data_IF_956528640403
#
_entry.id   IF_956528640403
#
_cell.length_a   1.000
_cell.length_b   1.000
_cell.length_c   1.000
_cell.angle_alpha   90.00
_cell.angle_beta   90.00
_cell.angle_gamma   90.00
#
_symmetry.space_group_name_H-M   'P 1'
#
loop_
_entity.id
_entity.type
_entity.pdbx_description
1 polymer ?
#
# COMPACT_ATOMS: atom_id res chain seq x y z
N UNK A 1 -13.90 -15.85 25.04
CA UNK A 1 -12.74 -15.04 24.50
C UNK A 1 -11.28 -15.96 25.43
N UNK A 2 -10.51 -16.48 25.01
CA UNK A 2 -8.98 -16.88 25.54
C UNK A 2 -8.17 -15.65 25.41
N UNK A 3 -8.21 -15.33 26.92
CA UNK A 3 -7.39 -13.90 26.88
C UNK A 3 -6.06 -14.33 26.04
N UNK A 4 -5.10 -15.18 26.28
CA UNK A 4 -3.83 -15.62 25.22
C UNK A 4 -4.30 -14.71 23.70
N UNK A 5 -5.52 -15.06 23.41
CA UNK A 5 -5.64 -14.96 21.57
C UNK A 5 -5.68 -13.34 21.34
N UNK A 6 -6.08 -12.50 22.75
CA UNK A 6 -6.68 -11.34 22.51
C UNK A 6 -5.04 -10.67 22.65
N UNK A 7 -4.12 -11.25 24.01
CA UNK A 7 -2.94 -10.87 24.44
C UNK A 7 -2.12 -10.60 23.16
N UNK A 8 -1.88 -12.24 22.51
CA UNK A 8 -1.56 -11.78 21.06
C UNK A 8 -1.87 -11.05 19.75
N UNK A 9 -3.09 -11.10 19.68
CA UNK A 9 -3.36 -9.56 18.58
C UNK A 9 -3.04 -8.08 19.06
N UNK A 10 -3.13 -8.10 20.39
CA UNK A 10 -2.83 -6.97 20.93
C UNK A 10 -0.92 -6.68 20.73
N UNK A 11 -0.06 -7.70 20.89
CA UNK A 11 1.49 -7.60 20.93
C UNK A 11 1.29 -7.82 19.55
N UNK A 12 1.03 -8.45 18.28
CA UNK A 12 0.99 -8.26 17.33
C UNK A 12 0.67 -6.72 16.36
N UNK A 13 -0.47 -6.76 16.93
CA UNK A 13 -0.96 -4.89 16.49
C UNK A 13 -0.05 -4.18 17.05
N UNK A 14 0.63 -3.91 18.02
CA UNK A 14 2.00 -3.27 18.51
C UNK A 14 2.71 -3.00 17.88
N UNK A 15 3.54 -4.10 17.49
CA UNK A 15 4.62 -4.76 16.85
C UNK A 15 4.54 -4.04 15.53
N UNK A 16 3.02 -4.07 14.73
CA UNK A 16 2.81 -3.61 13.65
C UNK A 16 3.45 -2.22 13.94
N UNK A 17 2.54 -1.11 14.36
CA UNK A 17 2.70 -0.05 14.73
C UNK A 17 3.85 0.41 14.85
N UNK A 18 5.13 -0.57 15.52
CA UNK A 18 6.30 0.26 16.20
C UNK A 18 6.82 0.26 14.47
N UNK A 19 7.10 -1.04 13.71
CA UNK A 19 7.62 -1.55 12.38
C UNK A 19 7.59 -0.39 11.41
N UNK A 20 6.28 -0.37 11.15
CA UNK A 20 5.64 0.85 10.52
C UNK A 20 5.71 2.16 10.52
N UNK A 21 6.04 2.95 12.01
CA UNK A 21 6.46 4.33 12.25
C UNK A 21 7.70 3.76 11.75
N UNK A 22 8.94 2.62 12.35
CA UNK A 22 10.20 2.80 11.90
C UNK A 22 10.53 2.74 10.18
N UNK A 23 9.83 2.09 9.62
CA UNK A 23 9.73 1.83 7.95
C UNK A 23 9.48 3.21 7.80
N UNK A 24 9.36 4.38 7.87
CA UNK A 24 9.11 6.01 7.48
C UNK A 24 10.10 6.67 8.12
N UNK A 25 10.76 6.44 9.21
CA UNK A 25 11.98 6.78 9.89
C UNK A 25 12.60 8.06 8.93
N UNK A 26 13.38 9.07 9.63
CA UNK A 26 14.63 9.49 8.49
C UNK A 26 15.73 8.02 8.29
N UNK A 27 15.95 7.43 9.20
CA UNK A 27 16.78 6.48 9.06
C UNK A 27 16.73 5.28 8.82
N UNK A 28 15.08 4.68 8.53
CA UNK A 28 15.08 3.41 8.18
C UNK A 28 14.06 3.60 6.99
N UNK A 29 14.09 4.79 6.36
CA UNK A 29 13.29 5.22 5.45
C UNK A 29 13.30 4.32 3.92
N UNK A 30 14.65 3.87 4.02
CA UNK A 30 15.22 3.34 2.63
C UNK A 30 14.16 1.96 2.09
N UNK A 31 14.45 1.68 0.76
CA UNK A 31 13.18 0.53 0.25
C UNK A 31 13.98 -0.61 0.81
N UNK A 32 15.15 -0.67 1.01
CA UNK A 32 15.51 -2.17 1.16
C UNK A 32 15.07 -2.42 2.93
N UNK A 33 15.03 -1.25 3.84
CA UNK A 33 14.82 -1.38 5.11
C UNK A 33 13.37 -1.83 5.66
N UNK A 34 12.23 -1.12 4.34
CA UNK A 34 11.09 -1.55 4.14
C UNK A 34 10.66 -2.29 3.67
N UNK A 35 11.34 -2.96 3.06
CA UNK A 35 11.42 -4.63 2.97
C UNK A 35 12.09 -6.11 3.88
N UNK A 36 12.80 -4.94 4.68
CA UNK A 36 13.10 -6.24 6.12
C UNK A 36 12.05 -6.08 7.08
N UNK A 37 11.23 -4.53 6.87
CA UNK A 37 10.48 -4.30 8.21
C UNK A 37 9.31 -5.16 7.63
N UNK A 38 8.95 -5.05 6.37
CA UNK A 38 7.94 -6.15 5.85
C UNK A 38 7.91 -7.64 6.51
N UNK A 39 9.11 -8.56 6.18
CA UNK A 39 9.36 -9.61 6.68
C UNK A 39 9.28 -9.31 7.83
N UNK A 40 9.75 -8.84 8.78
CA UNK A 40 9.88 -8.93 10.54
C UNK A 40 7.99 -9.03 10.53
N UNK A 41 7.40 -8.30 9.84
CA UNK A 41 5.73 -7.95 10.35
C UNK A 41 5.14 -9.46 9.78
N UNK A 42 5.94 -10.01 8.79
CA UNK A 42 5.53 -11.20 8.34
C UNK A 42 5.28 -12.13 9.56
N UNK A 43 6.65 -12.15 10.29
CA UNK A 43 7.07 -13.19 11.12
C UNK A 43 6.21 -12.99 12.21
N UNK A 44 5.74 -11.47 12.69
CA UNK A 44 5.06 -11.36 13.72
C UNK A 44 3.91 -11.75 13.80
N UNK A 45 3.44 -11.74 12.37
CA UNK A 45 1.82 -12.09 11.84
C UNK A 45 1.74 -13.51 12.08
N UNK A 46 2.92 -14.71 11.92
CA UNK A 46 3.20 -15.98 11.76
C UNK A 46 2.57 -16.25 13.13
N UNK A 47 3.48 -15.47 13.86
CA UNK A 47 3.99 -16.02 15.61
C UNK A 47 3.00 -15.33 15.95
N UNK A 48 1.58 -14.93 15.86
CA UNK A 48 0.51 -14.71 16.81
C UNK A 48 -0.45 -15.39 16.25
N UNK A 49 -0.57 -16.13 14.66
CA UNK A 49 -1.29 -17.27 14.18
C UNK A 49 -1.16 -18.66 14.65
N UNK A 50 0.41 -18.73 14.71
CA UNK A 50 0.80 -19.95 15.62
C UNK A 50 0.57 -19.88 16.98
N UNK A 51 0.81 -18.81 17.60
CA UNK A 51 0.24 -18.89 19.30
C UNK A 51 -1.23 -18.52 19.50
N UNK A 52 -1.92 -18.18 18.44
CA UNK A 52 -3.08 -17.94 18.78
C UNK A 52 -3.95 -19.76 18.29
N UNK A 53 -3.40 -20.47 17.87
CA UNK A 53 -3.86 -22.01 17.43
C UNK A 53 -5.32 -22.05 18.45
N UNK A 54 -5.09 -21.62 19.53
CA UNK A 54 -6.34 -22.04 20.54
C UNK A 54 -8.21 -21.16 20.27
N UNK A 55 -7.97 -20.26 18.82
CA UNK A 55 -8.83 -19.80 19.19
C UNK A 55 -9.51 -19.77 17.69
N UNK A 56 -9.97 -21.37 17.35
CA UNK A 56 -10.90 -21.57 16.10
C UNK A 56 -12.15 -20.84 16.15
N UNK A 57 -12.56 -19.83 17.21
CA UNK A 57 -13.79 -19.08 17.40
C UNK A 57 -14.18 -17.78 16.32
N UNK A 58 -13.32 -17.24 15.96
CA UNK A 58 -13.48 -15.90 15.10
C UNK A 58 -13.44 -16.65 13.41
N UNK A 59 -14.32 -16.84 13.25
CA UNK A 59 -14.82 -17.41 11.69
C UNK A 59 -15.14 -16.76 10.68
N UNK A 60 -14.28 -16.44 9.68
CA UNK A 60 -14.78 -15.65 8.43
C UNK A 60 -16.15 -16.35 7.66
N UNK A 61 -17.21 -16.32 7.15
CA UNK A 61 -18.28 -16.92 6.65
C UNK A 61 -17.42 -17.13 5.10
N UNK A 62 -17.09 -18.46 5.36
CA UNK A 62 -16.25 -19.52 4.00
C UNK A 62 -17.21 -19.62 2.74
N UNK A 63 -16.88 -18.04 2.22
CA UNK A 63 -17.21 -18.62 0.29
C UNK A 63 -16.16 -19.62 -0.04
N UNK A 64 -16.54 -20.93 -0.33
CA UNK A 64 -16.51 -21.94 -0.98
C UNK A 64 -15.30 -21.64 -2.08
N UNK A 65 -16.37 -20.91 -3.35
CA UNK A 65 -15.83 -19.83 -4.47
C UNK A 65 -14.81 -19.21 -4.36
N UNK A 66 -14.73 -18.76 -3.15
CA UNK A 66 -13.20 -17.57 -3.11
C UNK A 66 -11.95 -18.46 -2.60
N UNK A 67 -12.25 -19.13 -1.68
CA UNK A 67 -10.98 -20.13 -1.08
C UNK A 67 -10.40 -20.85 -2.42
N UNK A 68 -11.93 -21.45 -3.34
CA UNK A 68 -11.14 -22.17 -4.54
C UNK A 68 -10.41 -21.19 -5.37
N UNK A 69 -10.90 -20.32 -5.14
CA UNK A 69 -10.33 -19.41 -6.70
C UNK A 69 -9.22 -18.85 -5.66
N UNK A 70 -9.05 -18.47 -4.87
CA UNK A 70 -7.36 -18.20 -4.27
C UNK A 70 -6.39 -19.87 -4.34
N UNK A 71 -7.05 -20.83 -3.64
CA UNK A 71 -6.07 -22.07 -4.06
C UNK A 71 -5.93 -21.80 -6.12
N UNK A 72 -6.60 -22.18 -6.33
CA UNK A 72 -6.40 -22.16 -8.08
C UNK A 72 -5.21 -20.64 -8.27
N UNK A 73 -5.40 -19.47 -7.64
CA UNK A 73 -4.24 -18.56 -8.23
C UNK A 73 -2.86 -18.91 -7.65
N UNK A 74 -2.83 -19.64 -6.11
CA UNK A 74 -1.71 -20.01 -5.95
C UNK A 74 -0.97 -21.45 -6.70
N UNK A 75 -1.72 -22.13 -6.80
CA UNK A 75 -1.19 -23.22 -7.97
C UNK A 75 -0.88 -23.03 -8.82
N UNK A 76 -1.65 -21.82 -9.93
CA UNK A 76 -1.02 -21.23 -11.24
C UNK A 76 0.29 -20.19 -10.89
N UNK A 77 0.04 -19.61 -9.84
CA UNK A 77 1.54 -18.68 -9.49
C UNK A 77 2.66 -19.74 -9.14
N UNK A 78 2.36 -21.11 -8.38
CA UNK A 78 3.68 -22.09 -7.84
C UNK A 78 3.90 -23.04 -9.45
N UNK A 79 3.00 -22.95 -10.14
CA UNK A 79 3.41 -23.48 -11.68
C UNK A 79 4.45 -22.41 -12.85
N UNK A 80 3.71 -20.99 -12.80
CA UNK A 80 4.43 -20.43 -13.11
C UNK A 80 6.05 -19.85 -12.34
N UNK A 81 6.42 -19.93 -11.66
CA UNK A 81 7.36 -20.05 -10.54
C UNK A 81 8.37 -20.82 -11.40
N UNK A 82 7.63 -22.04 -11.14
CA UNK A 82 8.82 -23.42 -11.30
C UNK A 82 9.18 -23.50 -12.75
N UNK A 83 8.22 -22.86 -13.53
CA UNK A 83 8.68 -22.60 -14.92
C UNK A 83 9.50 -21.46 -15.53
N UNK A 84 9.54 -20.28 -14.71
CA UNK A 84 10.40 -18.89 -14.65
C UNK A 84 11.94 -19.46 -15.36
N UNK A 85 12.68 -18.30 -16.01
CA UNK A 85 14.25 -18.46 -16.07
C UNK A 85 15.03 -18.50 -14.53
N UNK A 86 14.13 -17.77 -13.70
CA UNK A 86 14.60 -17.52 -12.03
C UNK A 86 13.54 -17.60 -11.64
N UNK A 87 14.27 -19.23 -11.18
CA UNK A 87 12.53 -19.57 -10.47
C UNK A 87 12.49 -18.46 -8.14
N UNK A 88 13.97 -19.12 -8.43
CA UNK A 88 13.69 -18.15 -6.74
C UNK A 88 13.36 -16.85 -6.90
N UNK A 89 13.64 -16.08 -7.83
CA UNK A 89 13.03 -14.60 -7.70
C UNK A 89 11.16 -14.81 -8.40
N UNK A 90 10.77 -15.97 -8.78
CA UNK A 90 9.47 -15.84 -8.75
C UNK A 90 8.90 -16.37 -7.88
N UNK A 91 9.86 -17.60 -7.16
CA UNK A 91 9.01 -17.96 -5.81
C UNK A 91 9.30 -17.05 -4.66
N UNK A 92 10.19 -15.84 -4.75
CA UNK A 92 10.33 -14.73 -4.03
C UNK A 92 9.13 -13.65 -3.83
N UNK A 93 8.06 -13.64 -5.06
CA UNK A 93 7.23 -12.46 -5.26
C UNK A 93 5.77 -13.22 -4.72
N UNK A 94 5.88 -14.87 -4.91
CA UNK A 94 4.74 -15.36 -4.51
C UNK A 94 4.45 -15.60 -3.18
N UNK A 95 5.87 -15.74 -2.45
CA UNK A 95 5.85 -15.66 -0.99
C UNK A 95 5.60 -14.29 -0.30
N UNK A 96 5.80 -13.46 -1.44
CA UNK A 96 5.33 -11.65 -0.68
C UNK A 96 3.54 -12.34 -0.97
N UNK A 97 3.47 -12.64 -2.18
CA UNK A 97 1.31 -12.65 -1.88
C UNK A 97 1.26 -13.38 -0.86
N UNK A 98 1.48 -14.60 -0.63
CA UNK A 98 1.02 -15.23 0.51
C UNK A 98 1.31 -14.62 1.85
N UNK A 99 2.30 -14.29 2.36
CA UNK A 99 2.85 -13.41 3.66
C UNK A 99 1.77 -11.87 3.42
N UNK A 100 1.95 -11.33 2.23
CA UNK A 100 0.62 -10.31 2.50
C UNK A 100 -0.66 -10.20 2.60
N UNK A 101 -1.29 -11.32 2.38
CA UNK A 101 -2.58 -12.19 2.43
C UNK A 101 -2.24 -12.72 4.15
N UNK A 102 -1.82 -13.46 4.21
CA UNK A 102 -1.42 -13.36 5.69
C UNK A 102 -1.51 -12.32 6.95
N UNK A 103 -0.93 -11.31 6.33
CA UNK A 103 -0.95 -9.78 7.22
C UNK A 103 -2.04 -9.21 7.61
N UNK A 104 -2.87 -9.28 6.14
CA UNK A 104 -4.19 -8.93 6.31
C UNK A 104 -5.20 -9.78 6.61
N UNK A 105 -4.97 -11.27 6.89
CA UNK A 105 -5.64 -12.06 7.48
C UNK A 105 -5.67 -11.50 8.99
N UNK A 106 -4.22 -11.76 9.94
CA UNK A 106 -3.97 -11.24 11.13
C UNK A 106 -4.37 -9.72 11.44
N UNK A 107 -4.80 -9.03 10.40
CA UNK A 107 -5.55 -7.52 10.88
C UNK A 107 -7.00 -7.95 11.23
N UNK A 108 -7.72 -8.48 10.07
CA UNK A 108 -8.55 -8.90 10.08
C UNK A 108 -8.90 -9.68 11.20
N UNK A 109 -8.30 -10.62 11.86
CA UNK A 109 -8.64 -11.37 13.38
C UNK A 109 -8.63 -10.75 14.09
N UNK A 110 -7.09 -9.89 13.96
CA UNK A 110 -6.84 -8.82 15.22
C UNK A 110 -8.24 -7.62 15.81
N UNK A 111 -8.36 -6.97 14.60
CA UNK A 111 -9.95 -6.34 14.89
C UNK A 111 -11.14 -6.96 15.78
N UNK A 112 -10.99 -8.53 14.71
CA UNK A 112 -12.75 -8.95 15.34
C UNK A 112 -11.90 -9.52 16.72
N UNK A 113 -11.43 -9.79 17.43
CA UNK A 113 -10.43 -10.02 18.26
C UNK A 113 -10.92 -8.62 19.44
N UNK A 114 -10.42 -7.57 19.07
CA UNK A 114 -10.27 -6.46 20.13
C UNK A 114 -11.81 -5.68 19.76
N UNK A 115 -12.53 -6.09 19.26
CA UNK A 115 -13.21 -4.87 18.48
C UNK A 115 -13.15 -3.69 18.32
N UNK A 116 -13.65 -2.74 18.22
CA UNK A 116 -14.26 -1.35 18.28
C UNK A 116 -12.37 -0.46 19.02
N UNK A 117 -11.57 -0.88 20.05
CA UNK A 117 -10.61 -0.82 20.46
C UNK A 117 -9.74 -0.67 19.26
N UNK A 118 -9.44 -1.37 18.58
CA UNK A 118 -8.66 -1.84 17.15
C UNK A 118 -8.63 -0.75 16.80
N UNK A 119 -10.14 -0.25 16.15
CA UNK A 119 -10.51 0.72 15.05
C UNK A 119 -9.58 1.75 15.72
N UNK A 120 -9.90 2.09 17.02
CA UNK A 120 -9.38 3.75 18.05
C UNK A 120 -7.97 3.55 17.89
N UNK A 121 -7.38 1.98 18.09
CA UNK A 121 -5.82 2.74 17.97
C UNK A 121 -5.32 2.69 16.77
N UNK A 122 -5.48 1.78 15.82
CA UNK A 122 -5.12 2.25 13.91
C UNK A 122 -5.59 3.42 13.82
N UNK A 123 -6.94 3.88 14.25
CA UNK A 123 -7.01 5.65 13.65
C UNK A 123 -5.89 6.60 14.46
N UNK A 124 -6.12 6.50 15.72
CA UNK A 124 -4.77 7.19 16.21
C UNK A 124 -3.29 7.14 15.85
N UNK A 125 -3.06 5.87 15.10
CA UNK A 125 -1.95 5.48 14.80
C UNK A 125 -1.83 6.07 13.26
N UNK A 126 -2.82 6.01 12.98
CA UNK A 126 -3.08 6.93 11.30
C UNK A 126 -2.76 8.98 11.36
N UNK A 127 -3.43 9.47 12.32
CA UNK A 127 -3.67 10.35 12.52
C UNK A 127 -1.84 10.62 13.30
N UNK A 128 -1.50 10.16 14.44
CA UNK A 128 0.00 10.52 14.71
C UNK A 128 1.15 10.57 14.07
N UNK A 129 0.84 9.22 13.13
CA UNK A 129 1.79 9.33 11.90
C UNK A 129 1.94 10.17 10.69
N UNK A 130 0.75 10.92 10.79
CA UNK A 130 0.47 12.00 9.50
C UNK A 130 0.77 12.75 10.51
N UNK A 131 0.48 12.96 11.08
CA UNK A 131 1.12 14.49 12.67
C UNK A 131 2.19 14.21 12.35
N UNK A 132 3.01 13.71 12.48
CA UNK A 132 4.45 13.29 12.52
C UNK A 132 5.26 13.95 11.76
N UNK A 133 4.60 13.20 10.40
CA UNK A 133 5.15 13.68 9.03
C UNK A 133 4.26 15.08 8.44
N UNK A 134 3.60 15.42 9.06
CA UNK A 134 3.60 16.86 8.71
C UNK A 134 4.13 18.13 9.44
N UNK A 135 4.95 17.15 10.82
CA UNK A 135 5.47 18.38 11.20
C UNK A 135 7.33 18.00 10.60
N UNK A 136 7.51 16.99 10.63
CA UNK A 136 8.17 16.92 9.44
C UNK A 136 8.77 17.66 8.24
N UNK A 137 7.93 17.99 7.84
CA UNK A 137 7.69 18.70 6.83
C UNK A 137 7.71 20.33 7.01
N UNK A 138 7.43 20.33 8.11
CA UNK A 138 6.66 21.94 8.24
C UNK A 138 8.44 22.48 8.74
N UNK A 139 9.40 21.03 10.10
CA UNK A 139 10.68 21.75 10.11
C UNK A 139 11.66 21.92 8.80
N UNK A 140 11.78 20.70 7.98
CA UNK A 140 12.41 20.80 6.98
C UNK A 140 12.11 21.89 5.86
N UNK A 141 10.84 22.42 5.78
CA UNK A 141 10.66 23.86 4.86
C UNK A 141 10.91 24.82 5.46
N UNK A 142 10.84 25.02 7.11
CA UNK A 142 11.22 26.17 7.96
C UNK A 142 12.80 26.08 8.19
N UNK A 143 13.58 25.17 7.97
CA UNK A 143 14.82 25.16 7.83
C UNK A 143 15.33 25.59 6.48
N UNK A 144 14.93 25.16 5.60
CA UNK A 144 15.14 25.96 4.24
C UNK A 144 14.82 27.31 4.06
N UNK A 145 13.36 27.68 4.50
CA UNK A 145 13.49 29.32 4.33
C UNK A 145 14.81 30.06 5.25
N UNK A 146 15.21 29.35 6.57
CA UNK A 146 16.21 30.15 7.51
C UNK A 146 17.26 29.88 6.78
N UNK A 147 17.45 28.76 5.57
CA UNK A 147 19.05 28.66 5.48
C UNK A 147 18.71 29.58 4.27
N UNK A 148 20.21 30.24 4.10
CA UNK A 148 20.57 31.53 3.14
C UNK A 148 20.81 30.43 2.16
N UNK A 149 19.82 29.83 1.57
CA UNK A 149 20.20 28.75 0.50
C UNK A 149 19.61 29.44 -1.12
N UNK A 150 19.81 30.12 -1.47
CA UNK A 150 19.56 30.30 -3.22
C UNK A 150 18.57 29.29 -3.86
N UNK A 151 18.44 28.37 -3.25
CA UNK A 151 17.74 27.35 -3.89
C UNK A 151 16.77 26.57 -3.01
N UNK A 152 15.43 26.25 -3.51
CA UNK A 152 14.85 25.19 -2.61
C UNK A 152 14.15 23.68 -3.48
N UNK A 153 14.74 22.88 -2.98
CA UNK A 153 14.26 21.54 -3.51
C UNK A 153 13.45 21.08 -2.79
N UNK A 154 11.94 21.02 -3.07
CA UNK A 154 10.94 20.62 -2.45
C UNK A 154 11.06 19.07 -2.29
N UNK A 155 11.33 18.53 -3.10
CA UNK A 155 11.41 16.88 -2.65
C UNK A 155 12.28 16.42 -1.77
N UNK A 156 12.98 17.28 -0.84
CA UNK A 156 13.78 17.59 0.64
C UNK A 156 12.92 17.72 1.26
N UNK A 157 11.69 18.09 1.57
CA UNK A 157 10.74 18.30 2.34
C UNK A 157 10.14 17.05 2.76
N UNK A 158 10.20 16.16 1.88
CA UNK A 158 9.55 14.71 1.89
C UNK A 158 10.06 13.58 2.00
N UNK A 159 10.92 13.38 3.16
CA UNK A 159 11.90 12.06 3.61
C UNK A 159 11.01 10.53 4.09
N UNK A 160 11.83 9.95 4.36
CA UNK A 160 11.75 8.56 4.85
C UNK A 160 10.80 7.60 3.93
N UNK A 161 11.37 8.24 2.42
CA UNK A 161 11.14 7.13 1.11
C UNK A 161 12.39 7.34 0.50
N UNK A 162 12.55 6.15 -0.48
CA UNK A 162 13.38 6.18 -1.26
C UNK A 162 12.87 6.85 -2.84
N UNK A 163 11.69 7.08 -2.41
CA UNK A 163 10.93 7.57 -3.77
C UNK A 163 10.20 8.61 -3.41
N UNK A 164 9.31 10.11 -3.71
CA UNK A 164 8.69 10.25 -3.52
C UNK A 164 7.03 9.73 -4.21
N UNK A 165 7.35 8.79 -4.98
CA UNK A 165 6.25 8.06 -5.49
C UNK A 165 5.34 7.04 -4.56
N UNK A 166 6.38 6.87 -3.84
CA UNK A 166 5.79 5.79 -3.12
C UNK A 166 5.41 6.66 -1.45
N UNK A 167 5.83 7.58 -1.14
CA UNK A 167 5.06 8.99 -0.07
C UNK A 167 3.95 8.94 -0.77
N UNK A 168 3.44 9.16 -2.04
CA UNK A 168 2.13 9.16 -2.29
C UNK A 168 1.13 8.14 -2.70
N UNK A 169 1.84 7.16 -2.48
CA UNK A 169 1.02 6.12 -2.68
C UNK A 169 0.48 5.65 -1.05
N UNK A 170 1.58 5.99 0.06
CA UNK A 170 0.97 6.79 1.07
C UNK A 170 0.11 6.97 1.50
N UNK A 171 0.38 8.02 1.18
CA UNK A 171 -0.89 8.96 1.27
C UNK A 171 -2.33 8.82 0.68
N UNK A 172 -2.29 8.59 -0.91
CA UNK A 172 -3.15 7.57 -1.35
C UNK A 172 -4.25 6.60 -0.23
N UNK A 173 -3.30 6.08 0.75
CA UNK A 173 -4.20 5.17 1.70
C UNK A 173 -4.86 5.90 2.95
N UNK A 174 -3.90 7.13 3.48
CA UNK A 174 -4.48 7.98 4.30
C UNK A 174 -5.15 8.94 4.64
N UNK A 175 -4.79 9.61 3.51
CA UNK A 175 -5.73 11.00 3.14
C UNK A 175 -7.28 10.35 3.63
N UNK A 176 -7.91 9.51 2.69
CA UNK A 176 -9.53 9.05 2.84
C UNK A 176 -9.69 9.06 4.25
N UNK A 177 -8.64 8.32 5.61
CA UNK A 177 -8.73 7.91 6.47
C UNK A 177 -9.21 9.15 7.50
N UNK A 178 -7.93 9.75 7.24
CA UNK A 178 -7.56 11.24 8.42
C UNK A 178 -9.70 12.36 7.94
N UNK A 179 -10.19 11.64 6.95
CA UNK A 179 -11.52 12.37 7.19
C UNK A 179 -12.73 11.89 8.29
N UNK A 180 -12.26 10.75 8.74
CA UNK A 180 -13.19 10.28 9.42
C UNK A 180 -13.20 10.97 10.69
N UNK A 181 -12.60 11.43 11.77
CA UNK A 181 -13.05 11.95 12.73
C UNK A 181 -13.66 13.92 12.42
N UNK A 182 -13.83 14.12 11.24
CA UNK A 182 -14.79 14.80 10.66
C UNK A 182 -16.08 14.66 10.17
N UNK A 183 -16.09 12.99 10.00
CA UNK A 183 -17.81 12.77 9.83
C UNK A 183 -18.32 12.02 11.12
N UNK A 184 -17.63 12.29 12.05
CA UNK A 184 -18.50 11.44 13.36
C UNK A 184 -19.18 12.50 13.64
N UNK A 185 -20.51 12.78 14.30
CA UNK A 185 -21.11 13.56 14.71
C UNK A 185 -20.30 13.96 16.52
N UNK A 186 -19.67 12.97 17.19
CA UNK A 186 -19.65 12.91 18.53
C UNK A 186 -18.21 13.46 18.89
N UNK A 187 -17.19 14.04 17.50
CA UNK A 187 -16.31 14.53 17.46
C UNK A 187 -16.28 16.15 18.14
N UNK A 188 -15.58 16.79 19.06
CA UNK A 188 -15.39 17.98 19.39
C UNK A 188 -15.02 18.61 18.63
N UNK A 189 -15.63 20.14 18.39
CA UNK A 189 -15.42 21.21 17.85
C UNK A 189 -13.96 21.68 17.35
N UNK A 190 -13.09 21.26 18.68
CA UNK A 190 -11.65 22.07 18.73
C UNK A 190 -10.53 20.75 17.87
N UNK A 191 -11.32 19.25 18.71
CA UNK A 191 -10.72 18.04 17.55
C UNK A 191 -11.15 18.21 16.02
N UNK A 192 -12.32 18.64 15.61
CA UNK A 192 -12.83 19.18 14.37
C UNK A 192 -11.67 20.43 13.61
N UNK A 193 -11.34 21.02 14.56
CA UNK A 193 -10.26 22.08 13.69
C UNK A 193 -8.65 21.50 13.44
N UNK A 194 -8.43 20.71 14.58
CA UNK A 194 -7.28 20.03 14.58
C UNK A 194 -7.29 19.18 13.44
N UNK A 195 -8.14 18.20 13.68
CA UNK A 195 -7.64 17.22 12.38
C UNK A 195 -8.23 17.85 11.06
N UNK A 196 -9.19 18.60 10.99
CA UNK A 196 -9.13 19.45 9.54
C UNK A 196 -7.80 20.24 8.86
N UNK A 197 -7.44 21.18 10.09
CA UNK A 197 -5.76 21.75 9.81
C UNK A 197 -4.64 20.26 9.25
N UNK A 198 -4.55 19.16 9.87
CA UNK A 198 -3.89 18.21 9.59
C UNK A 198 -4.15 17.63 8.05
N UNK A 199 -5.49 17.48 7.72
CA UNK A 199 -6.03 16.69 6.60
C UNK A 199 -5.62 18.20 5.16
N UNK A 200 -5.62 19.37 5.85
CA UNK A 200 -5.12 20.42 4.59
C UNK A 200 -3.79 20.32 4.97
N UNK A 201 -2.90 20.50 5.76
CA UNK A 201 -1.12 19.91 5.64
C UNK A 201 -1.16 18.77 4.94
N UNK A 202 -1.86 17.85 5.21
CA UNK A 202 -1.77 16.51 4.46
C UNK A 202 -1.70 16.51 3.08
N UNK A 203 -2.67 17.12 2.46
CA UNK A 203 -2.92 17.70 1.30
C UNK A 203 -1.89 18.72 0.65
N UNK A 204 -1.61 19.57 1.08
CA UNK A 204 -0.15 20.40 0.82
C UNK A 204 1.07 19.61 0.70
N UNK A 205 1.40 18.98 1.62
CA UNK A 205 2.58 17.91 1.53
C UNK A 205 1.97 17.13 0.25
N UNK A 206 0.99 16.52 -0.18
CA UNK A 206 0.70 15.46 -1.10
C UNK A 206 0.86 16.52 -2.88
N UNK A 207 0.21 18.02 -2.45
CA UNK A 207 0.72 18.69 -3.64
C UNK A 207 1.94 18.98 -4.00
N UNK A 208 2.63 18.85 -3.09
CA UNK A 208 3.74 19.11 -2.62
C UNK A 208 5.23 18.11 -3.45
N UNK A 209 4.79 16.72 -2.95
CA UNK A 209 5.07 15.57 -3.72
C UNK A 209 4.22 15.47 -5.28
N UNK A 210 3.57 16.20 -5.76
CA UNK A 210 3.65 16.30 -7.15
C UNK A 210 2.93 15.11 -7.49
N UNK A 211 2.61 13.82 -6.89
CA UNK A 211 2.27 12.37 -7.23
C UNK A 211 1.03 12.54 -7.86
N UNK A 212 0.80 12.54 -9.49
CA UNK A 212 -0.35 12.05 -10.13
C UNK A 212 -1.38 11.33 -9.86
N UNK A 213 -0.16 9.87 -9.19
CA UNK A 213 -1.21 8.85 -9.27
C UNK A 213 -1.82 8.75 -7.97
N UNK A 214 -1.80 9.94 -6.58
CA UNK A 214 -2.35 10.04 -5.86
C UNK A 214 -3.81 10.62 -6.06
N UNK A 215 -3.30 11.60 -7.07
CA UNK A 215 -4.58 12.32 -7.37
C UNK A 215 -5.55 11.75 -8.32
N UNK A 216 -5.09 10.79 -9.50
CA UNK A 216 -5.60 10.18 -9.69
C UNK A 216 -6.94 9.04 -9.48
N UNK A 217 -5.66 8.70 -7.74
CA UNK A 217 -6.92 7.87 -7.12
C UNK A 217 -7.77 8.48 -5.76
N UNK A 218 -7.34 9.53 -5.93
CA UNK A 218 -8.43 10.58 -4.98
C UNK A 218 -9.88 10.60 -5.83
N UNK A 219 -9.33 11.24 -6.83
CA UNK A 219 -10.55 12.00 -8.17
C UNK A 219 -11.36 10.67 -8.18
N UNK A 220 -10.81 9.48 -8.14
CA UNK A 220 -11.87 8.11 -8.64
C UNK A 220 -12.30 7.97 -7.45
N UNK A 221 -12.09 7.66 -6.13
CA UNK A 221 -12.54 7.76 -4.70
C UNK A 221 -13.65 8.72 -4.61
N UNK A 222 -13.37 9.72 -4.92
CA UNK A 222 -14.31 10.51 -5.13
C UNK A 222 -15.20 10.73 -5.89
N UNK A 223 -15.58 10.08 -6.95
CA UNK A 223 -16.50 9.92 -8.03
C UNK A 223 -17.24 8.32 -7.57
N UNK A 224 -16.23 7.97 -7.02
CA UNK A 224 -17.16 6.24 -6.54
C UNK A 224 -18.14 6.65 -5.22
N UNK A 225 -17.71 7.50 -4.27
CA UNK A 225 -17.90 8.08 -3.50
C UNK A 225 -19.43 8.62 -2.98
N UNK A 226 -19.63 9.63 -4.45
CA UNK A 226 -20.19 10.18 -4.91
C UNK A 226 -21.71 9.75 -5.30
N UNK A 227 -21.36 8.74 -6.08
CA UNK A 227 -22.36 7.50 -6.05
C UNK A 227 -22.92 6.49 -5.10
N UNK A 228 -22.23 6.65 -4.09
CA UNK A 228 -22.41 5.94 -3.04
C UNK A 228 -23.60 6.53 -2.12
N UNK A 229 -24.38 7.73 -2.28
CA UNK A 229 -24.98 8.51 -1.38
C UNK A 229 -24.64 9.78 -0.54
N UNK A 230 -25.31 9.82 0.37
CA UNK A 230 -25.40 10.97 1.64
C UNK A 230 -24.09 11.03 2.34
N UNK A 231 -23.34 10.10 2.59
CA UNK A 231 -22.02 9.46 3.91
C UNK A 231 -20.99 9.61 2.53
N UNK A 232 -21.00 9.60 1.15
CA UNK A 232 -19.95 9.55 0.37
C UNK A 232 -20.14 11.35 -0.20
N UNK A 233 -20.79 11.94 0.39
CA UNK A 233 -21.05 13.62 -0.27
C UNK A 233 -20.50 14.47 0.63
N UNK A 234 -20.84 13.24 1.83
CA UNK A 234 -20.29 14.27 2.76
C UNK A 234 -19.09 14.15 2.97
N UNK A 235 -18.37 13.09 3.24
CA UNK A 235 -16.82 12.64 2.86
C UNK A 235 -15.80 13.95 1.90
N UNK A 236 -17.15 14.10 0.97
CA UNK A 236 -16.37 14.99 -0.12
C UNK A 236 -16.42 16.59 0.19
N UNK A 237 -17.45 16.52 0.84
CA UNK A 237 -17.24 18.03 1.72
C UNK A 237 -16.40 18.18 2.91
N UNK A 238 -15.91 17.25 3.22
CA UNK A 238 -14.42 17.81 3.93
C UNK A 238 -13.08 17.73 3.42
N UNK A 239 -13.02 16.54 2.06
CA UNK A 239 -11.83 16.68 1.26
C UNK A 239 -11.79 18.03 0.31
N UNK A 240 -12.57 18.61 0.08
CA UNK A 240 -12.59 19.07 -1.38
C UNK A 240 -12.49 20.80 -0.75
N UNK A 241 -12.37 21.29 0.62
CA UNK A 241 -12.34 22.39 1.38
C UNK A 241 -10.46 22.21 2.19
N UNK A 242 -10.01 20.71 2.14
CA UNK A 242 -9.26 20.74 2.59
C UNK A 242 -7.86 20.61 1.63
N UNK A 243 -8.31 20.14 0.43
CA UNK A 243 -7.73 20.42 -1.24
C UNK A 243 -7.35 21.49 -1.24
N UNK A 244 -8.58 22.43 -1.31
CA UNK A 244 -8.53 24.13 -1.52
C UNK A 244 -7.43 24.59 -0.83
N UNK A 245 -7.64 24.29 0.56
CA UNK A 245 -6.69 24.76 1.69
C UNK A 245 -4.76 24.45 1.39
N UNK A 246 -4.93 23.32 1.22
CA UNK A 246 -3.37 22.45 0.92
C UNK A 246 -3.02 23.29 -0.62
N UNK A 247 -4.00 23.46 -1.53
CA UNK A 247 -3.34 23.91 -2.72
C UNK A 247 -2.83 25.51 -2.19
N UNK A 248 -3.63 26.47 -1.88
CA UNK A 248 -3.46 27.97 -1.63
C UNK A 248 -2.43 27.77 -0.67
N UNK A 249 -2.06 26.59 0.52
CA UNK A 249 -0.72 27.04 1.10
C UNK A 249 0.38 27.12 -0.15
N UNK A 250 0.24 25.65 -0.68
CA UNK A 250 1.33 25.36 -1.45
C UNK A 250 1.72 26.99 -2.58
N UNK A 251 0.77 27.26 -2.59
CA UNK A 251 0.94 28.87 -3.63
C UNK A 251 1.72 29.82 -2.90
N UNK A 252 1.12 29.83 -1.67
CA UNK A 252 1.72 30.74 -1.12
C UNK A 252 3.12 30.88 -0.52
N UNK A 253 3.30 29.10 -0.03
CA UNK A 253 4.77 29.17 0.27
C UNK A 253 5.69 29.23 -0.94
N UNK A 254 5.53 28.52 -1.73
CA UNK A 254 5.90 27.95 -2.92
C UNK A 254 6.58 28.63 -4.27
N UNK A 255 4.98 30.01 -4.08
CA UNK A 255 5.16 30.94 -5.34
C UNK A 255 5.33 32.20 -4.99
N UNK A 256 4.51 32.35 -3.91
CA UNK A 256 4.63 33.62 -3.43
C UNK A 256 5.53 34.26 -2.59
N UNK A 257 5.82 33.42 -1.07
CA UNK A 257 6.87 33.63 -0.70
C UNK A 257 8.79 33.66 -0.82
N UNK A 258 8.77 32.20 -1.51
CA UNK A 258 10.31 32.32 -2.61
C UNK A 258 10.34 33.48 -3.47
N UNK A 259 9.22 33.61 -4.25
CA UNK A 259 9.00 35.08 -5.17
C UNK A 259 10.09 36.47 -4.78
N UNK A 260 9.40 36.41 -3.29
CA UNK A 260 9.21 37.26 -2.28
C UNK A 260 10.81 37.42 -1.76
N UNK A 261 11.36 36.38 -1.48
CA UNK A 261 12.61 36.01 -0.96
C UNK A 261 13.73 35.87 -2.21
N UNK A 262 13.02 36.07 -3.21
CA UNK A 262 14.31 35.89 -4.29
C UNK A 262 15.06 34.54 -4.50
N UNK A 263 14.52 32.90 -3.82
CA UNK A 263 14.95 31.83 -3.79
C UNK A 263 14.31 31.43 -5.12
N UNK A 264 15.16 30.59 -5.68
CA UNK A 264 14.69 29.79 -6.62
C UNK A 264 14.00 28.20 -6.04
N UNK A 265 13.10 27.67 -7.05
CA UNK A 265 11.98 26.43 -6.83
C UNK A 265 12.70 25.63 -7.34
N UNK A 266 13.30 24.51 -7.01
CA UNK A 266 13.40 23.36 -8.20
C UNK A 266 12.23 21.84 -7.51
N UNK A 267 12.09 21.40 -8.72
CA UNK A 267 10.92 19.96 -8.65
C UNK A 267 10.19 20.64 -8.40
N UNK A 268 8.90 21.61 -9.39
CA UNK A 268 8.07 22.07 -9.07
C UNK A 268 6.78 21.33 -9.37
N UNK A 269 5.92 21.58 -8.62
CA UNK A 269 4.62 20.62 -8.64
C UNK A 269 3.83 21.06 -10.28
N UNK A 270 3.53 22.18 -10.71
CA UNK A 270 3.80 22.24 -11.69
C UNK A 270 4.35 21.94 -13.03
N UNK A 271 5.71 21.91 -13.10
CA UNK A 271 6.66 20.87 -13.97
C UNK A 271 6.40 19.37 -13.68
N UNK A 272 5.18 18.98 -13.02
CA UNK A 272 5.01 17.78 -13.21
C UNK A 272 3.41 17.63 -14.07
N UNK A 273 2.94 18.44 -14.27
CA UNK A 273 1.39 18.80 -14.67
C UNK A 273 1.69 18.17 -16.33
N UNK A 274 2.04 16.82 -16.49
CA UNK A 274 2.18 16.61 -18.02
C UNK A 274 0.86 15.22 -18.61
N UNK A 275 0.28 15.50 -19.76
CA UNK A 275 -0.28 15.05 -20.21
C UNK A 275 0.65 13.54 -21.17
N UNK A 276 1.65 13.66 -20.94
CA UNK A 276 2.49 12.58 -21.21
C UNK A 276 2.36 11.16 -20.40
N UNK A 277 2.61 10.14 -21.03
CA UNK A 277 2.71 8.61 -20.22
C UNK A 277 3.95 8.43 -19.50
N UNK A 278 4.70 9.44 -19.77
CA UNK A 278 5.95 9.90 -18.75
C UNK A 278 6.99 8.48 -18.85
N UNK A 279 7.01 8.10 -19.96
CA UNK A 279 8.23 7.03 -20.57
C UNK A 279 7.55 5.71 -20.46
N UNK A 280 6.61 5.80 -19.66
CA UNK A 280 5.43 4.49 -19.68
C UNK A 280 5.39 3.46 -20.68
N UNK A 281 5.13 3.80 -22.00
CA UNK A 281 4.77 3.24 -23.47
C UNK A 281 5.89 2.41 -23.43
N UNK A 282 7.02 2.24 -23.53
CA UNK A 282 8.07 1.12 -23.74
C UNK A 282 8.10 -0.19 -22.93
N UNK A 283 7.84 0.31 -21.13
CA UNK A 283 7.31 -0.87 -20.50
C UNK A 283 5.47 -1.76 -20.49
N UNK A 284 5.05 -0.58 -21.13
CA UNK A 284 3.60 -1.00 -21.57
C UNK A 284 3.74 -2.04 -22.51
N UNK A 285 4.47 -1.36 -23.79
CA UNK A 285 4.72 -2.56 -25.13
C UNK A 285 5.44 -3.97 -24.29
N UNK A 286 6.53 -3.45 -23.34
CA UNK A 286 7.09 -4.85 -22.91
C UNK A 286 6.38 -6.05 -22.04
N UNK A 287 5.57 -5.25 -21.14
CA UNK A 287 4.80 -6.61 -20.72
C UNK A 287 3.95 -6.56 -21.71
N UNK A 288 3.10 -6.05 -22.95
CA UNK A 288 2.11 -6.57 -23.80
C UNK A 288 2.79 -7.76 -24.69
N UNK A 289 4.36 -7.64 -24.67
CA UNK A 289 4.94 -8.29 -25.57
C UNK A 289 4.97 -10.11 -24.58
N UNK A 290 5.32 -9.61 -23.80
CA UNK A 290 5.46 -10.91 -22.80
C UNK A 290 4.41 -11.45 -22.17
N UNK A 291 2.81 -10.76 -22.60
CA UNK A 291 1.68 -11.04 -22.46
C UNK A 291 1.11 -12.11 -23.27
N UNK A 292 1.54 -11.88 -24.68
CA UNK A 292 1.54 -12.56 -25.89
C UNK A 292 2.64 -13.73 -26.64
N UNK A 293 3.13 -13.56 -26.28
CA UNK A 293 4.07 -14.72 -25.90
C UNK A 293 3.71 -15.84 -25.36
N UNK A 294 3.44 -15.63 -23.53
CA UNK A 294 3.36 -17.00 -22.69
C UNK A 294 1.66 -16.22 -22.04
N UNK A 295 0.51 -16.56 -22.59
CA UNK A 295 -0.36 -15.81 -22.71
C UNK A 295 -1.19 -16.59 -20.81
N UNK A 296 -0.74 -18.09 -21.21
CA UNK A 296 -1.06 -19.48 -20.08
C UNK A 296 -0.85 -18.92 -18.73
N UNK A 297 0.36 -18.59 -18.82
CA UNK A 297 0.93 -18.79 -17.26
C UNK A 297 2.18 -17.81 -17.00
N UNK A 298 2.26 -17.09 -18.18
CA UNK A 298 2.98 -16.15 -17.85
C UNK A 298 4.94 -16.35 -17.91
N UNK A 299 5.89 -15.90 -17.90
CA UNK A 299 6.99 -15.70 -17.37
C UNK A 299 7.33 -16.66 -16.11
N UNK A 300 6.61 -16.10 -15.26
CA UNK A 300 6.93 -16.21 -13.72
C UNK A 300 6.80 -14.86 -13.11
N UNK A 301 5.95 -14.74 -11.95
CA UNK A 301 6.51 -14.01 -11.26
C UNK A 301 7.85 -12.99 -10.80
N UNK A 302 7.59 -11.50 -10.91
CA UNK A 302 9.06 -11.09 -10.78
C UNK A 302 9.66 -11.11 -12.25
N UNK A 303 9.54 -11.31 -12.72
CA UNK A 303 10.16 -11.75 -14.53
C UNK A 303 10.05 -10.45 -15.67
N UNK A 304 9.62 -9.82 -15.15
CA UNK A 304 9.36 -7.97 -15.99
C UNK A 304 10.50 -7.42 -15.72
N UNK A 305 11.61 -7.68 -14.36
CA UNK A 305 12.89 -7.89 -13.84
C UNK A 305 14.20 -8.27 -14.46
N UNK A 306 13.58 -9.27 -15.25
CA UNK A 306 14.35 -10.35 -15.51
C UNK A 306 14.95 -9.77 -17.25
N UNK A 307 14.62 -8.65 -17.29
CA UNK A 307 14.99 -7.72 -18.50
C UNK A 307 14.85 -6.54 -18.62
N UNK A 308 16.19 -6.27 -18.70
CA UNK A 308 16.52 -4.25 -18.58
C UNK A 308 15.91 -4.19 -19.29
N UNK A 309 15.77 -3.18 -18.98
CA UNK A 309 15.10 -1.92 -19.90
C UNK A 309 15.24 -0.46 -18.96
N UNK A 310 15.79 0.72 -19.43
CA UNK A 310 16.45 1.94 -18.32
C UNK A 310 15.55 2.47 -18.15
N UNK A 311 14.04 1.72 -18.13
CA UNK A 311 12.93 2.85 -17.27
C UNK A 311 12.25 2.04 -15.57
N UNK A 312 12.52 0.95 -15.67
CA UNK A 312 11.64 0.47 -14.07
C UNK A 312 11.74 -1.33 -14.59
N UNK A 313 11.92 -1.50 -13.47
CA UNK A 313 12.04 -2.89 -13.27
C UNK A 313 10.42 -3.77 -13.20
N UNK A 314 9.24 -2.91 -13.51
CA UNK A 314 7.90 -3.33 -14.00
C UNK A 314 6.95 -2.24 -14.09
N UNK A 315 5.66 -2.67 -14.67
CA UNK A 315 5.07 -1.88 -15.74
C UNK A 315 4.54 -0.48 -15.45
N UNK A 316 4.43 -0.75 -14.26
CA UNK A 316 4.04 0.53 -13.44
C UNK A 316 1.99 0.15 -13.53
N UNK A 317 1.64 -0.67 -13.84
CA UNK A 317 0.51 -1.25 -14.20
C UNK A 317 -0.03 -2.46 -13.47
N UNK A 318 -1.31 -2.78 -12.54
CA UNK A 318 -0.86 -3.59 -12.05
C UNK A 318 -1.51 -5.08 -12.71
N UNK A 319 -2.64 -4.89 -13.69
CA UNK A 319 -2.93 -5.98 -14.96
C UNK A 319 -2.19 -6.18 -15.88
N UNK A 320 -1.23 -4.93 -16.00
CA UNK A 320 -0.20 -5.91 -17.33
C UNK A 320 0.53 -6.29 -16.68
N UNK A 321 1.40 -6.21 -15.27
CA UNK A 321 2.69 -6.31 -14.43
C UNK A 321 2.03 -8.49 -14.64
N UNK A 322 0.59 -8.46 -13.59
CA UNK A 322 0.16 -9.74 -13.07
C UNK A 322 -0.59 -10.64 -14.45
N UNK A 323 -0.53 -10.43 -15.69
CA UNK A 323 -0.71 -10.85 -16.88
C UNK A 323 0.62 -11.38 -17.32
N UNK A 324 1.40 -10.95 -17.62
CA UNK A 324 2.94 -10.64 -18.16
C UNK A 324 3.73 -11.66 -17.12
N UNK A 325 3.60 -12.18 -15.98
CA UNK A 325 3.89 -12.53 -14.73
C UNK A 325 3.72 -13.59 -14.70
N UNK A 326 2.28 -13.85 -14.35
CA UNK A 326 1.62 -15.22 -14.15
C UNK A 326 0.42 -15.62 -14.76
N UNK A 327 0.28 -14.79 -15.84
CA UNK A 327 -0.82 -15.12 -17.37
C UNK A 327 -2.13 -14.90 -17.06
N UNK A 328 -2.32 -14.84 -18.07
CA UNK A 328 -3.88 -14.06 -18.33
C UNK A 328 -4.99 -14.79 -17.53
N UNK A 329 -5.00 -16.28 -17.10
CA UNK A 329 -6.12 -16.82 -16.59
C UNK A 329 -6.30 -16.54 -14.78
N UNK A 330 -4.69 -16.42 -14.33
CA UNK A 330 -4.67 -15.84 -13.08
C UNK A 330 -4.85 -14.40 -13.06
N UNK A 331 -4.79 -13.20 -13.93
CA UNK A 331 -5.28 -11.97 -13.74
C UNK A 331 -6.70 -12.07 -13.81
N UNK A 332 -7.83 -12.56 -14.44
CA UNK A 332 -9.21 -12.58 -14.20
C UNK A 332 -9.61 -13.64 -13.34
N UNK A 333 -9.12 -14.25 -12.31
CA UNK A 333 -9.32 -14.65 -11.48
C UNK A 333 -9.12 -13.57 -10.41
N UNK A 334 -7.87 -12.72 -10.36
CA UNK A 334 -7.63 -11.68 -9.34
C UNK A 334 -8.60 -10.96 -9.28
N UNK A 335 -8.43 -10.11 -10.57
CA UNK A 335 -9.63 -9.09 -11.17
C UNK A 335 -11.18 -9.88 -10.61
N UNK A 336 -11.62 -10.85 -10.96
CA UNK A 336 -13.02 -11.14 -10.19
C UNK A 336 -13.06 -11.33 -8.85
N UNK A 337 -12.06 -11.84 -7.87
CA UNK A 337 -12.07 -11.76 -6.90
C UNK A 337 -12.04 -10.30 -6.00
N UNK A 338 -10.78 -9.30 -7.01
CA UNK A 338 -10.81 -8.00 -5.71
C UNK A 338 -12.44 -7.15 -6.71
N UNK A 339 -12.97 -7.35 -7.95
CA UNK A 339 -14.27 -6.85 -8.63
C UNK A 339 -15.40 -7.57 -7.53
N UNK A 340 -15.40 -8.65 -7.43
CA UNK A 340 -16.48 -9.14 -6.29
C UNK A 340 -16.22 -8.21 -4.93
N UNK A 341 -15.24 -8.25 -4.09
CA UNK A 341 -15.08 -7.95 -2.58
C UNK A 341 -15.56 -6.32 -2.84
N UNK A 342 -15.14 -5.32 -4.20
CA UNK A 342 -15.21 -3.80 -4.29
C UNK A 342 -16.90 -3.86 -4.31
N UNK A 343 -17.23 -4.63 -5.15
CA UNK A 343 -18.51 -4.81 -5.40
C UNK A 343 -19.60 -4.86 -4.62
N UNK A 344 -18.97 -6.24 -2.97
CA UNK A 344 -19.88 -6.23 -2.16
C UNK A 344 -19.70 -5.10 -1.24
N UNK A 345 -18.75 -4.45 -0.86
CA UNK A 345 -18.43 -2.84 0.12
C UNK A 345 -18.78 -2.15 -0.66
N UNK A 346 -18.98 -2.09 -2.33
CA UNK A 346 -19.93 -0.98 -2.94
C UNK A 346 -21.44 -0.80 -2.00
N UNK A 347 -21.82 -2.03 -2.32
CA UNK A 347 -23.10 -1.69 -2.42
C UNK A 347 -23.60 -2.03 -0.93
N UNK A 348 -22.94 -2.46 -0.45
CA UNK A 348 -23.25 -1.78 1.75
C UNK A 348 -22.89 -0.46 2.18
N UNK A 349 -22.04 -0.05 1.59
CA UNK A 349 -21.86 1.78 1.65
C UNK A 349 -22.63 2.12 1.35
N UNK A 350 -23.59 1.80 -0.03
CA UNK A 350 -24.88 2.57 -0.71
C UNK A 350 -25.86 1.96 0.11
N UNK A 351 -26.04 1.33 0.73
CA UNK A 351 -27.38 1.01 1.63
C UNK A 351 -27.26 1.57 2.91
N UNK A 352 -26.10 1.37 3.17
CA UNK A 352 -25.83 2.34 4.56
C UNK A 352 -25.40 3.64 4.68
N UNK A 353 -25.56 4.87 3.60
CA UNK A 353 -25.52 5.57 2.69
C UNK A 353 -25.83 7.06 3.88
N UNK A 354 -26.86 6.39 4.73
CA UNK A 354 -27.52 7.36 6.19
C UNK A 354 -26.84 6.63 7.48
N UNK A 355 -26.15 6.23 7.17
CA UNK A 355 -26.07 6.04 8.45
C UNK A 355 -24.69 7.00 9.42
N UNK A 356 -25.07 7.01 10.47
CA UNK A 356 -24.16 7.66 11.26
C UNK A 356 -23.14 7.05 12.54
N UNK A 357 -23.21 5.49 12.34
CA UNK A 357 -22.66 4.82 12.88
C UNK A 357 -21.17 4.50 12.58
N UNK A 358 -20.36 4.98 14.12
CA UNK A 358 -18.60 5.19 13.67
C UNK A 358 -17.88 3.78 12.16
N UNK A 359 -18.52 2.65 12.72
CA UNK A 359 -18.40 1.45 12.10
C UNK A 359 -18.61 1.77 10.02
N UNK A 360 -19.59 1.95 9.88
CA UNK A 360 -20.17 2.49 8.62
C UNK A 360 -19.55 3.55 8.06
N UNK A 361 -18.95 4.41 9.35
CA UNK A 361 -18.50 5.43 8.37
C UNK A 361 -16.79 5.31 8.59
N UNK A 362 -16.02 4.15 9.02
CA UNK A 362 -15.12 4.11 8.74
C UNK A 362 -15.22 3.17 7.48
N UNK A 363 -15.63 1.93 7.44
CA UNK A 363 -15.79 1.53 6.13
C UNK A 363 -15.67 2.21 4.67
N UNK A 364 -16.45 3.07 4.94
CA UNK A 364 -16.69 4.60 3.87
C UNK A 364 -15.05 4.80 3.86
N UNK A 365 -14.51 5.14 4.38
CA UNK A 365 -13.27 6.04 4.64
C UNK A 365 -11.70 4.77 4.09
N UNK A 366 -12.18 3.12 4.70
CA UNK A 366 -11.72 2.17 4.23
C UNK A 366 -11.88 2.24 2.83
N UNK A 367 -13.70 1.84 2.12
CA UNK A 367 -13.20 1.64 0.44
C UNK A 367 -12.39 2.83 -0.40
N UNK A 368 -13.22 3.95 0.30
CA UNK A 368 -12.04 5.20 -0.66
C UNK A 368 -10.55 5.17 -0.68
N UNK A 369 -10.13 4.66 0.44
CA UNK A 369 -8.76 4.04 0.54
C UNK A 369 -8.24 2.92 -0.24
N UNK A 370 -8.90 2.15 -0.32
CA UNK A 370 -8.93 0.82 -1.52
C UNK A 370 -9.12 0.99 -2.66
N UNK A 371 -10.14 1.98 -3.58
CA UNK A 371 -10.36 2.51 -4.26
C UNK A 371 -9.19 3.39 -4.77
N UNK A 372 -8.92 4.74 -4.02
CA UNK A 372 -7.74 5.23 -4.61
C UNK A 372 -6.61 4.46 -4.75
N UNK A 373 -5.92 3.52 -3.94
CA UNK A 373 -5.04 2.66 -3.79
C UNK A 373 -4.69 1.73 -5.47
N UNK A 374 -6.24 0.80 -5.36
CA UNK A 374 -6.10 0.18 -6.83
C UNK A 374 -6.20 1.00 -8.23
N UNK A 375 -6.54 2.01 -7.98
CA UNK A 375 -6.21 3.51 -9.62
C UNK A 375 -5.35 3.90 -9.30
N UNK A 376 -4.71 3.88 -8.36
CA UNK A 376 -3.08 4.34 -8.31
C UNK A 376 -2.14 3.22 -8.97
N UNK A 377 -2.89 2.52 -8.80
CA UNK A 377 -1.97 0.77 -9.28
C UNK A 377 -1.74 0.29 -10.36
N UNK A 378 -2.73 1.04 -11.10
CA UNK A 378 -2.56 1.62 -12.83
C UNK A 378 -1.68 2.26 -13.02
N UNK A 379 -1.29 3.40 -12.89
CA UNK A 379 -0.26 3.89 -13.28
C UNK A 379 1.54 3.79 -12.42
N UNK A 380 1.34 3.19 -11.18
CA UNK A 380 1.91 3.22 -10.66
C UNK A 380 2.55 1.54 -9.52
N UNK A 381 3.77 1.57 -8.95
CA UNK A 381 3.92 0.49 -8.46
C UNK A 381 3.61 0.18 -7.13
N UNK A 382 2.31 0.42 -6.77
CA UNK A 382 1.59 0.26 -5.74
C UNK A 382 1.59 -1.47 -5.19
N UNK A 383 1.01 -2.50 -6.07
CA UNK A 383 1.41 -3.65 -6.18
C UNK A 383 3.08 -4.30 -5.50
N UNK A 384 4.13 -3.50 -5.81
CA UNK A 384 5.38 -4.23 -5.59
C UNK A 384 5.94 -3.49 -4.65
N UNK A 385 5.90 -2.07 -4.04
CA UNK A 385 6.68 -1.66 -3.09
C UNK A 385 6.36 -2.16 -1.68
N UNK A 386 7.37 -2.66 -0.91
CA UNK A 386 7.03 -2.95 0.18
C UNK A 386 6.14 -2.41 1.55
N UNK A 387 6.53 -0.98 1.62
CA UNK A 387 5.43 -0.26 2.27
C UNK A 387 4.14 0.18 2.02
N UNK A 388 3.74 0.32 0.41
CA UNK A 388 2.00 0.03 0.12
C UNK A 388 1.73 -1.01 0.24
N UNK A 389 2.29 -2.22 -0.33
CA UNK A 389 1.86 -3.91 0.19
C UNK A 389 1.58 -4.10 1.86
N UNK A 390 1.93 -3.71 2.54
CA UNK A 390 1.78 -3.56 3.90
C UNK A 390 0.52 -2.88 4.63
N UNK A 391 0.55 -1.36 3.73
CA UNK A 391 -0.84 -0.47 4.03
C UNK A 391 -1.77 -0.64 3.18
N UNK A 392 -1.94 -1.77 2.07
CA UNK A 392 -2.94 -2.55 1.65
C UNK A 392 -3.08 -3.81 2.31
N UNK A 393 -2.17 -4.27 2.70
CA UNK A 393 -3.17 -5.89 3.58
C UNK A 393 -3.86 -5.15 4.87
N UNK A 394 -3.17 -3.97 5.22
CA UNK A 394 -3.98 -3.50 6.46
C UNK A 394 -4.90 -2.95 6.25
N UNK A 395 -5.59 -2.02 4.78
CA UNK A 395 -6.54 -1.84 4.63
C UNK A 395 -7.49 -2.64 4.12
N UNK A 396 -7.40 -3.46 3.53
CA UNK A 396 -7.76 -5.03 2.89
C UNK A 396 -8.63 -5.83 4.37
N UNK A 397 -7.42 -6.12 4.93
CA UNK A 397 -7.88 -6.94 6.78
C UNK A 397 -8.91 -6.36 7.49
N UNK A 398 -8.37 -4.81 7.48
CA UNK A 398 -9.63 -4.18 8.06
C UNK A 398 -11.20 -4.23 7.30
N UNK A 399 -10.86 -3.78 6.37
CA UNK A 399 -12.33 -3.89 5.92
C UNK A 399 -12.39 -5.38 5.81
N UNK A 400 -12.23 -6.31 5.11
CA UNK A 400 -12.55 -7.64 5.79
C UNK A 400 -13.34 -7.76 7.17
N UNK A 401 -12.78 -6.90 8.53
CA UNK A 401 -13.25 -7.36 9.54
C UNK A 401 -14.59 -6.39 9.56
N UNK A 402 -14.64 -5.50 8.93
CA UNK A 402 -16.10 -4.67 9.03
C UNK A 402 -16.56 -5.25 8.46
N UNK A 403 -16.63 -5.87 7.02
CA UNK A 403 -17.66 -6.80 6.62
C UNK A 403 -18.66 -7.52 7.07
N UNK A 404 -19.89 -7.37 7.19
CA UNK A 404 -20.73 -8.13 7.35
C UNK A 404 -21.15 -8.77 6.46
N UNK A 405 -20.79 -9.91 6.32
CA UNK A 405 -21.13 -11.31 5.36
C UNK A 405 -22.26 -11.88 5.99
N UNK A 406 -23.37 -11.77 4.61
CA UNK A 406 -24.65 -12.77 4.64
C UNK A 406 -24.07 -14.39 4.87
N UNK A 407 -24.55 -14.83 5.65
CA UNK A 407 -24.26 -16.26 5.36
C UNK A 407 -23.54 -16.47 7.36
N UNK A 408 -24.12 -17.92 7.20
CA UNK A 408 -23.51 -18.83 8.48
C UNK A 408 -21.73 -18.77 8.81
N UNK A 409 -21.54 -18.73 9.58
CA UNK A 409 -20.41 -18.72 10.28
C UNK A 409 -19.82 -19.98 9.47
N UNK A 410 -18.16 -19.87 8.88
CA UNK A 410 -18.43 -21.44 8.25
C UNK A 410 -17.34 -22.12 9.15
N UNK A 411 -18.02 -23.72 9.29
CA UNK A 411 -17.25 -24.75 10.04
C UNK A 411 -16.49 -24.94 10.35
N UNK A 412 -15.00 -24.59 10.87
CA UNK A 412 -13.63 -24.93 11.17
C UNK A 412 -13.21 -26.13 10.26
N UNK A 413 -12.31 -26.09 9.20
CA UNK A 413 -11.65 -27.17 8.30
C UNK A 413 -10.20 -27.17 8.72
N UNK A 414 -10.10 -27.71 9.58
CA UNK A 414 -8.64 -28.48 9.85
C UNK A 414 -7.27 -28.20 9.03
N UNK A 415 -7.63 -28.95 7.74
CA UNK A 415 -7.04 -29.30 6.44
C UNK A 415 -6.39 -27.94 5.85
N UNK A 416 -7.74 -27.37 5.91
CA UNK A 416 -7.53 -25.66 5.07
C UNK A 416 -6.29 -25.10 5.91
N UNK A 417 -7.01 -24.89 7.28
CA UNK A 417 -6.16 -24.03 8.15
C UNK A 417 -4.73 -24.67 8.74
N UNK A 418 -4.70 -26.20 8.58
CA UNK A 418 -3.34 -26.76 8.50
C UNK A 418 -2.13 -25.85 7.12
N UNK A 419 -2.75 -26.18 6.09
CA UNK A 419 -2.31 -26.00 5.19
C UNK A 419 -2.11 -24.56 4.52
N UNK A 420 -3.24 -23.40 5.37
CA UNK A 420 -2.48 -22.47 5.30
C UNK A 420 -1.61 -21.77 6.37
N UNK A 421 -1.32 -22.13 7.07
CA UNK A 421 -0.19 -22.24 8.12
C UNK A 421 0.71 -23.24 7.53
N UNK A 422 1.03 -24.21 7.16
CA UNK A 422 2.55 -24.87 6.17
C UNK A 422 2.73 -23.64 5.06
N UNK A 423 1.73 -24.02 4.36
CA UNK A 423 2.55 -22.31 2.84
C UNK A 423 2.90 -21.37 3.40
N UNK A 424 1.80 -20.40 4.81
CA UNK A 424 2.79 -19.14 5.34
C UNK A 424 4.19 -19.19 5.65
N UNK A 425 3.94 -20.62 6.67
CA UNK A 425 5.73 -20.70 7.38
C UNK A 425 6.20 -20.97 6.41
N UNK A 426 6.28 -21.96 5.22
CA UNK A 426 7.07 -22.10 3.88
C UNK A 426 7.60 -20.85 3.22
N UNK A 427 6.34 -19.56 2.95
CA UNK A 427 6.60 -18.08 2.04
C UNK A 427 7.77 -17.55 3.22
N UNK A 428 7.29 -17.49 4.66
CA UNK A 428 7.81 -16.68 5.60
C UNK A 428 9.56 -17.21 5.68
N UNK A 429 9.65 -18.88 5.78
CA UNK A 429 11.18 -19.38 5.92
C UNK A 429 11.76 -18.94 4.75
N UNK A 430 11.57 -18.94 3.37
CA UNK A 430 12.14 -18.51 2.24
C UNK A 430 12.31 -17.31 2.26
N UNK A 431 10.87 -15.88 2.13
CA UNK A 431 11.50 -15.13 2.60
C UNK A 431 12.86 -14.52 3.41
N UNK A 432 13.20 -15.15 4.71
CA UNK A 432 13.95 -15.31 5.78
C UNK A 432 15.10 -15.66 4.69
N UNK A 433 15.39 -16.82 4.47
CA UNK A 433 16.09 -16.88 3.46
C UNK A 433 16.97 -16.31 2.09
N UNK A 434 16.21 -15.70 2.11
CA UNK A 434 16.47 -14.20 0.42
C UNK A 434 17.04 -13.27 1.49
N UNK A 435 16.58 -12.81 2.24
CA UNK A 435 17.28 -11.57 3.09
C UNK A 435 18.91 -11.88 3.91
N UNK A 436 18.59 -13.36 3.88
CA UNK A 436 19.82 -13.83 4.56
C UNK A 436 21.14 -14.17 3.56
N UNK A 437 21.08 -14.39 2.06
CA UNK A 437 20.94 -14.76 0.77
C UNK A 437 20.91 -13.22 0.43
N UNK A 438 20.92 -12.51 0.41
CA UNK A 438 21.00 -11.23 -0.72
C UNK A 438 21.60 -9.59 0.40
N UNK A 439 20.50 -9.39 1.79
CA UNK A 439 21.53 -8.46 2.27
C UNK A 439 22.97 -7.80 2.43
N UNK A 440 23.92 -9.32 2.31
CA UNK A 440 25.49 -9.12 2.89
C UNK A 440 25.73 -7.85 1.37
N UNK A 441 25.08 -8.51 -0.25
CA UNK A 441 25.22 -8.87 -0.93
C UNK A 441 25.04 -7.22 -1.69
N UNK A 442 23.79 -6.65 -1.15
CA UNK A 442 23.15 -5.16 -1.95
C UNK A 442 23.85 -4.40 -2.23
N UNK A 443 25.08 -3.82 -1.57
CA UNK A 443 26.16 -2.82 -2.31
C UNK A 443 26.65 -3.43 -3.30
N UNK A 444 27.25 -4.08 -3.34
CA UNK A 444 27.79 -4.61 -4.49
C UNK A 444 26.93 -5.30 -5.89
N UNK A 445 25.74 -5.72 -5.70
CA UNK A 445 24.79 -5.65 -6.46
C UNK A 445 24.38 -4.44 -7.49
N UNK A 446 24.02 -2.96 -6.37
CA UNK A 446 23.94 -1.86 -6.38
C UNK A 446 24.92 -1.06 -7.46
N UNK A 447 26.20 -1.45 -7.07
CA UNK A 447 27.61 -0.90 -7.62
C UNK A 447 27.26 -1.58 -9.16
N UNK A 448 27.57 -2.95 -9.53
CA UNK A 448 27.28 -3.78 -10.41
C UNK A 448 26.48 -3.63 -11.15
N UNK A 449 25.15 -2.93 -11.11
CA UNK A 449 24.12 -2.31 -12.02
C UNK A 449 24.42 -0.99 -12.47
N UNK A 450 25.07 -0.04 -11.89
CA UNK A 450 25.60 1.39 -11.93
C UNK A 450 26.65 1.20 -13.01
N UNK A 451 27.51 -0.06 -12.59
CA UNK A 451 28.86 -0.02 -13.78
C UNK A 451 28.43 -0.64 -15.05
N UNK A 452 27.39 -1.68 -14.69
CA UNK A 452 26.67 -2.27 -16.75
C UNK A 452 25.76 -1.11 -16.86
N UNK A 453 24.83 -1.15 -16.36
CA UNK A 453 23.54 -0.02 -16.98
C UNK A 453 23.89 1.38 -16.42
N UNK A 454 24.21 1.82 -15.73
CA UNK A 454 24.43 3.13 -14.81
C UNK A 454 22.97 3.34 -14.60
N UNK A 455 22.57 4.96 -14.62
CA UNK A 455 21.29 5.96 -14.27
C UNK A 455 20.54 5.40 -13.23
N UNK A 456 19.25 5.43 -12.92
CA UNK A 456 18.62 5.48 -11.39
C UNK A 456 18.28 4.09 -11.40
N UNK A 457 18.47 3.50 -10.09
CA UNK A 457 17.86 2.21 -9.70
C UNK A 457 16.63 1.68 -9.63
N UNK A 458 16.06 0.61 -10.14
CA UNK A 458 14.87 0.36 -10.20
C UNK A 458 14.42 -0.67 -9.27
N UNK A 459 13.51 0.06 -8.33
CA UNK A 459 13.17 -1.03 -7.29
C UNK A 459 12.18 -1.68 -7.94
N UNK A 460 12.58 -2.94 -7.03
CA UNK A 460 11.52 -4.03 -7.03
C UNK A 460 11.29 -4.97 -5.55
N UNK A 461 11.94 -5.93 -5.55
CA UNK A 461 12.00 -6.23 -3.96
C UNK A 461 12.71 -5.94 -3.23
N UNK A 462 14.51 -5.46 -3.93
CA UNK A 462 15.10 -4.33 -3.64
C UNK A 462 15.29 -2.80 -4.05
N UNK A 463 16.01 -2.29 -3.62
CA UNK A 463 15.83 -0.79 -4.19
C UNK A 463 16.48 -1.13 -5.38
N UNK A 464 17.62 -1.66 -5.70
CA UNK A 464 18.05 -2.70 -6.97
C UNK A 464 17.18 -3.53 -7.35
N UNK A 465 15.78 -3.75 -8.20
CA UNK A 465 14.90 -4.46 -8.86
C UNK A 465 15.29 -5.47 -9.72
N UNK A 466 16.46 -5.40 -10.56
CA UNK A 466 16.64 -6.27 -11.92
C UNK A 466 17.60 -7.20 -11.43
N UNK A 467 17.10 -8.55 -11.72
CA UNK A 467 17.60 -9.73 -11.67
C UNK A 467 17.58 -10.40 -12.65
N UNK A 468 18.09 -9.67 -14.30
CA UNK A 468 19.04 -10.13 -15.41
C UNK A 468 20.18 -9.99 -15.59
N UNK A 469 20.95 -9.33 -14.42
CA UNK A 469 22.75 -9.20 -13.62
C UNK A 469 23.36 -10.42 -13.38
N UNK A 470 23.37 -10.73 -14.62
CA UNK A 470 25.18 -12.46 -13.71
C UNK A 470 25.65 -11.48 -13.33
N UNK A 471 26.78 -12.30 -12.00
CA UNK A 471 27.69 -12.09 -11.42
C UNK A 471 28.54 -12.56 -12.89
N UNK A 472 29.99 -12.09 -13.43
CA UNK A 472 30.82 -12.57 -13.97
C UNK A 472 31.35 -13.74 -13.51
#
# INVERSE_FOLDING_TARGET
MPLSAILSARVYLFACLIILTLAVSAVFGGHDWQRIFQIGIAFAAWASLVSGLVSQRVMFVRHNTAVMVCIVIVLLGLLSSLRSHQPDWALTELSLLIVTSMIAYSFALGRRLEGDAADRYLLLFIVLLCAGKGFQFIFSGGAAFMSRAQALDTDRLISGFSNKRFYGQFQTFTLPLLALPLLLSTTQRSTRLWVFSLLSLWWLVAVTGGTRGTWLGMGVAACVLFICGHSGKRWITWQLPAVVVGVTLYWLLFSVLTGYLGIEVSNFASDRLTTSLSGRGPIWQQARDLILERPWLGFGPMHFADIHNPIAAHPHQAILQWASEWGIPSTLLVVWLAGRGLWATFLLVRERSTSDDPTDLLRLCLFASLIGALTQSMVDGVIVMPYSQLWLSLVVGWLMALHVWKGEPAKPNAFIHWSWMGISTAAVLFLVYVVIRDVPHLDERNKLYQQQYGGHFQPRFWTQGVIAIKPE
#
